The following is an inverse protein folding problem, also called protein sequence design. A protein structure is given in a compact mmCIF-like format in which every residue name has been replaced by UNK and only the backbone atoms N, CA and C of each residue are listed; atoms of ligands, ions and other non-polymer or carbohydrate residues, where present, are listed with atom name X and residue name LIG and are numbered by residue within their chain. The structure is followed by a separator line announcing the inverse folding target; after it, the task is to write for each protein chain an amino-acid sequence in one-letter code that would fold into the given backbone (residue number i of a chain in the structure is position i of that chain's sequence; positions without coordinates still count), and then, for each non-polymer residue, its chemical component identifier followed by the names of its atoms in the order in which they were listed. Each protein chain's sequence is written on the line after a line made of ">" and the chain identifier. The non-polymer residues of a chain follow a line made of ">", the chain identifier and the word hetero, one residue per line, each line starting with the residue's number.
data_IF_566426641035
#
_entry.id   IF_566426641035
#
_cell.length_a   1.000
_cell.length_b   1.000
_cell.length_c   1.000
_cell.angle_alpha   90.00
_cell.angle_beta   90.00
_cell.angle_gamma   90.00
#
_symmetry.space_group_name_H-M   'P 1'
#
loop_
_entity.id
_entity.type
_entity.pdbx_description
1 polymer ?
#
# COMPACT_ATOMS: atom_id res chain seq x y z
N UNK A 1 -36.87 -27.08 -25.63
CA UNK A 1 -36.70 -26.35 -24.67
C UNK A 1 -34.97 -25.97 -24.86
N UNK A 2 -35.03 -24.69 -26.05
CA UNK A 2 -33.26 -24.32 -25.76
C UNK A 2 -33.22 -23.38 -24.75
N UNK A 3 -31.96 -24.00 -24.10
CA UNK A 3 -31.15 -23.44 -22.99
C UNK A 3 -30.98 -21.98 -23.46
N UNK A 4 -31.63 -20.82 -22.95
CA UNK A 4 -31.00 -19.65 -23.02
C UNK A 4 -29.89 -19.25 -22.86
N UNK A 5 -28.74 -18.82 -24.03
CA UNK A 5 -27.62 -18.58 -23.95
C UNK A 5 -26.91 -17.85 -22.22
N UNK A 6 -26.12 -17.78 -21.68
CA UNK A 6 -25.65 -17.48 -20.56
C UNK A 6 -25.25 -15.80 -20.67
N UNK A 7 -25.55 -14.88 -20.23
CA UNK A 7 -25.55 -13.67 -21.04
C UNK A 7 -23.61 -13.67 -20.52
N UNK A 8 -22.47 -12.84 -21.01
CA UNK A 8 -21.74 -13.01 -20.48
C UNK A 8 -21.12 -11.99 -19.70
N UNK A 9 -21.09 -12.44 -18.40
CA UNK A 9 -20.63 -12.00 -16.98
C UNK A 9 -19.57 -10.81 -17.71
N UNK A 10 -20.14 -9.63 -17.12
CA UNK A 10 -19.17 -8.60 -17.25
C UNK A 10 -17.91 -9.22 -16.42
N UNK A 11 -16.52 -8.84 -17.67
CA UNK A 11 -15.07 -9.34 -16.93
C UNK A 11 -14.82 -8.39 -15.70
N UNK A 12 -15.22 -7.23 -15.85
CA UNK A 12 -14.63 -5.91 -14.62
C UNK A 12 -16.17 -5.60 -13.88
N UNK A 13 -16.24 -5.92 -13.06
CA UNK A 13 -16.94 -5.13 -11.79
C UNK A 13 -16.46 -4.19 -10.45
N UNK A 14 -16.43 -3.25 -10.51
CA UNK A 14 -16.06 -2.46 -9.83
C UNK A 14 -16.55 -2.16 -8.31
N UNK A 15 -16.69 -2.31 -7.46
CA UNK A 15 -17.10 -1.63 -5.74
C UNK A 15 -16.63 -0.17 -5.20
N UNK A 16 -17.55 0.63 -5.39
CA UNK A 16 -16.98 2.00 -4.81
C UNK A 16 -17.34 2.10 -3.97
N UNK A 17 -16.74 1.76 -2.13
CA UNK A 17 -16.74 2.14 -1.22
C UNK A 17 -16.29 3.32 -1.07
N UNK A 18 -15.27 3.88 -1.49
CA UNK A 18 -14.65 5.25 -0.74
C UNK A 18 -15.16 6.54 -0.35
N UNK A 19 -16.41 6.55 -1.45
CA UNK A 19 -17.34 7.43 -1.44
C UNK A 19 -18.17 7.79 -0.47
N UNK A 20 -18.49 6.94 0.89
CA UNK A 20 -19.63 6.90 1.50
C UNK A 20 -18.88 8.33 2.57
N UNK A 21 -17.95 8.39 3.35
CA UNK A 21 -17.44 9.05 4.59
C UNK A 21 -16.25 10.27 4.65
N UNK A 22 -15.14 10.05 2.97
CA UNK A 22 -14.24 10.54 2.82
C UNK A 22 -13.85 11.46 3.72
N UNK A 23 -14.68 12.55 3.29
CA UNK A 23 -14.79 14.27 3.38
C UNK A 23 -14.38 14.28 5.11
N UNK A 24 -15.36 14.02 6.09
CA UNK A 24 -16.00 14.05 7.22
C UNK A 24 -14.43 13.62 7.92
N UNK A 25 -14.06 12.41 7.72
CA UNK A 25 -13.15 11.57 8.41
C UNK A 25 -12.21 12.45 8.14
N UNK A 26 -11.56 12.71 6.49
CA UNK A 26 -10.56 13.63 6.30
C UNK A 26 -10.35 15.27 7.24
N UNK A 27 -11.67 15.45 6.94
CA UNK A 27 -11.82 16.89 7.98
C UNK A 27 -11.25 16.42 9.66
N UNK A 28 -11.81 15.89 10.15
CA UNK A 28 -11.83 15.00 11.51
C UNK A 28 -10.53 14.63 11.71
N UNK A 29 -9.75 14.23 11.07
CA UNK A 29 -8.25 13.24 11.13
C UNK A 29 -7.18 14.97 11.23
N UNK A 30 -7.42 15.61 10.21
CA UNK A 30 -6.89 16.73 9.95
C UNK A 30 -6.87 17.53 11.21
N UNK A 31 -7.77 18.02 11.91
CA UNK A 31 -7.83 18.45 13.16
C UNK A 31 -7.67 17.79 14.29
N UNK A 32 -7.91 16.66 14.51
CA UNK A 32 -6.72 15.84 15.66
C UNK A 32 -5.17 16.01 15.62
N UNK A 33 -4.61 15.74 14.17
CA UNK A 33 -3.13 15.77 13.61
C UNK A 33 -2.73 16.91 13.85
N UNK A 34 -3.26 18.22 13.71
CA UNK A 34 -2.83 19.62 13.60
C UNK A 34 -3.10 20.20 14.97
N UNK A 35 -3.89 19.36 15.82
CA UNK A 35 -3.71 19.77 17.34
C UNK A 35 -3.00 19.17 18.26
N UNK A 36 -2.04 17.93 17.83
CA UNK A 36 -1.41 16.96 18.69
C UNK A 36 -0.24 17.83 18.75
N UNK A 37 0.44 17.13 19.84
CA UNK A 37 2.14 18.15 19.97
C UNK A 37 2.66 16.66 20.20
N UNK A 38 3.87 16.09 19.45
CA UNK A 38 3.97 16.99 18.09
C UNK A 38 3.03 16.88 17.47
N UNK A 39 2.91 18.00 16.32
CA UNK A 39 1.96 18.03 15.14
C UNK A 39 2.50 16.67 13.87
N UNK A 40 0.90 16.27 13.32
CA UNK A 40 1.04 14.86 12.34
C UNK A 40 -0.02 15.05 11.69
N UNK A 41 0.29 14.38 10.33
CA UNK A 41 -0.73 14.25 9.68
C UNK A 41 -0.55 12.62 9.19
N UNK A 42 -1.62 12.25 8.41
CA UNK A 42 -1.72 10.82 7.91
C UNK A 42 -1.35 9.91 6.96
N UNK A 43 -0.39 9.28 6.42
CA UNK A 43 -0.60 8.94 5.01
C UNK A 43 -1.21 8.75 3.85
N UNK A 44 -2.39 7.89 4.57
CA UNK A 44 -3.53 7.74 3.65
C UNK A 44 -4.21 8.28 2.85
N UNK A 45 -3.85 9.96 3.52
CA UNK A 45 -4.31 11.32 2.76
C UNK A 45 -3.61 11.74 1.53
N UNK A 46 -2.20 10.84 1.51
CA UNK A 46 -1.26 11.36 0.43
C UNK A 46 -1.83 10.99 -0.87
N UNK A 47 -2.63 9.87 -0.95
CA UNK A 47 -2.88 9.13 -2.42
C UNK A 47 -4.17 9.44 -3.22
N UNK A 48 -3.99 11.02 -3.02
CA UNK A 48 -5.15 11.57 -3.84
C UNK A 48 -5.09 11.34 -5.31
N UNK A 49 -5.77 11.93 -6.32
CA UNK A 49 -5.20 11.68 -7.83
C UNK A 49 -4.28 12.38 -8.07
N UNK A 50 -3.68 12.83 -7.76
CA UNK A 50 -2.22 13.81 -7.53
C UNK A 50 -1.61 13.24 -6.61
N UNK A 51 -1.41 12.80 -5.71
CA UNK A 51 -0.38 11.96 -4.91
C UNK A 51 -0.31 10.57 -5.72
N UNK A 52 -1.00 9.92 -6.18
CA UNK A 52 -0.86 8.39 -6.36
C UNK A 52 -0.19 8.63 -8.23
N UNK A 53 -0.41 9.72 -8.55
CA UNK A 53 0.77 10.10 -10.12
C UNK A 53 2.02 10.64 -9.22
N UNK A 54 2.34 11.13 -8.48
CA UNK A 54 3.46 11.56 -7.89
C UNK A 54 4.59 10.61 -7.09
N UNK A 55 3.41 9.55 -6.45
CA UNK A 55 4.08 8.38 -5.99
C UNK A 55 4.20 7.27 -7.44
N UNK A 56 4.00 7.41 -8.15
CA UNK A 56 4.11 7.13 -9.53
C UNK A 56 5.35 7.04 -9.97
N UNK A 57 5.60 8.61 -10.14
CA UNK A 57 6.85 9.51 -10.48
C UNK A 57 8.29 8.83 -9.38
N UNK A 58 7.76 8.67 -7.75
CA UNK A 58 8.75 8.43 -7.00
C UNK A 58 9.40 7.11 -7.41
N UNK A 59 8.07 5.94 -7.43
CA UNK A 59 8.98 4.82 -8.30
C UNK A 59 9.90 4.69 -9.70
N UNK A 60 10.33 5.93 -10.24
CA UNK A 60 11.14 6.02 -11.30
C UNK A 60 12.43 6.79 -10.64
N UNK A 61 12.39 7.45 -9.75
CA UNK A 61 13.56 8.09 -9.19
C UNK A 61 14.62 7.30 -9.08
N UNK A 62 15.80 7.59 -9.01
CA UNK A 62 16.93 6.49 -8.61
C UNK A 62 17.00 6.41 -7.29
N UNK A 63 17.33 7.15 -6.15
CA UNK A 63 16.92 6.89 -4.36
C UNK A 63 15.88 5.65 -4.28
N UNK A 64 15.02 6.21 -4.49
CA UNK A 64 13.85 5.12 -4.57
C UNK A 64 13.93 3.60 -5.14
N UNK A 65 15.10 3.02 -4.49
CA UNK A 65 15.35 1.30 -5.14
C UNK A 65 14.00 0.36 -4.94
N UNK A 66 13.10 0.67 -3.52
CA UNK A 66 12.26 -0.65 -3.27
C UNK A 66 10.98 -1.14 -4.18
N UNK A 67 11.14 -0.22 -5.17
CA UNK A 67 10.31 0.04 -6.57
C UNK A 67 10.50 -1.63 -7.19
N UNK A 68 11.85 -1.30 -7.67
CA UNK A 68 12.93 -1.75 -8.65
C UNK A 68 13.39 -3.24 -8.01
N UNK A 69 13.21 -3.41 -6.65
CA UNK A 69 14.24 -4.27 -5.86
C UNK A 69 12.91 -5.30 -5.82
N UNK A 70 11.49 -4.96 -5.57
CA UNK A 70 10.64 -5.77 -5.54
C UNK A 70 10.26 -6.37 -6.91
N UNK A 71 10.46 -5.71 -7.91
CA UNK A 71 10.11 -6.19 -9.42
C UNK A 71 11.06 -7.10 -9.80
N UNK A 72 12.42 -6.85 -9.34
CA UNK A 72 13.54 -7.79 -9.72
C UNK A 72 13.01 -8.98 -9.09
N UNK A 73 12.50 -9.50 -7.51
CA UNK A 73 12.53 -10.46 -7.00
C UNK A 73 11.16 -11.38 -7.63
N UNK A 74 10.24 -10.45 -8.28
CA UNK A 74 8.87 -10.65 -9.12
C UNK A 74 9.36 -11.19 -10.49
N UNK A 75 10.14 -10.52 -11.10
CA UNK A 75 10.28 -11.27 -12.22
C UNK A 75 11.40 -12.85 -12.60
N UNK A 76 11.98 -12.83 -11.65
CA UNK A 76 13.04 -13.64 -10.94
C UNK A 76 12.20 -15.04 -10.67
N UNK A 77 11.20 -15.03 -9.99
CA UNK A 77 10.45 -15.56 -8.97
C UNK A 77 9.36 -16.17 -9.12
N UNK A 78 8.39 -15.06 -10.00
CA UNK A 78 6.80 -15.55 -10.39
C UNK A 78 6.72 -17.04 -10.42
N UNK A 79 7.01 -17.87 -11.36
CA UNK A 79 7.17 -19.03 -11.59
C UNK A 79 7.11 -19.77 -9.93
N UNK A 80 8.02 -19.86 -9.35
CA UNK A 80 7.94 -20.15 -8.27
C UNK A 80 7.55 -20.11 -7.22
N UNK A 81 7.19 -18.86 -7.03
CA UNK A 81 5.84 -18.28 -6.38
C UNK A 81 4.72 -19.32 -6.38
N UNK A 82 4.31 -19.09 -7.81
CA UNK A 82 3.35 -19.63 -7.99
C UNK A 82 2.81 -20.96 -7.82
N UNK A 83 4.18 -21.81 -7.89
CA UNK A 83 4.04 -23.31 -8.16
C UNK A 83 3.56 -23.67 -6.59
N UNK A 84 4.22 -22.40 -5.43
CA UNK A 84 3.96 -23.04 -4.55
C UNK A 84 2.71 -22.75 -4.21
N UNK A 85 1.63 -22.66 -4.70
CA UNK A 85 0.56 -22.57 -4.38
C UNK A 85 -0.43 -23.11 -5.41
N UNK A 86 -0.30 -24.63 -5.67
CA UNK A 86 -1.33 -25.32 -6.40
C UNK A 86 -2.67 -25.27 -6.62
N UNK A 87 -3.46 -25.16 -8.08
CA UNK A 87 -4.77 -24.85 -8.01
C UNK A 87 -4.95 -23.70 -7.65
N UNK A 88 -4.03 -22.41 -7.45
CA UNK A 88 -4.71 -21.23 -6.65
C UNK A 88 -5.70 -20.34 -8.02
N UNK A 89 -6.52 -19.75 -8.07
CA UNK A 89 -7.20 -19.19 -9.45
C UNK A 89 -7.92 -17.82 -9.14
N UNK A 90 -7.05 -16.87 -7.67
CA UNK A 90 -8.02 -16.11 -7.33
C UNK A 90 -6.56 -15.91 -6.81
N UNK A 91 -6.18 -14.15 -7.01
CA UNK A 91 -5.08 -13.52 -6.76
C UNK A 91 -5.97 -11.84 -6.36
N UNK A 92 -5.90 -12.07 -4.93
CA UNK A 92 -5.99 -10.86 -3.86
C UNK A 92 -4.89 -10.08 -4.23
N UNK A 93 -5.05 -8.57 -3.98
CA UNK A 93 -3.69 -7.45 -3.87
C UNK A 93 -4.24 -6.08 -2.51
N UNK A 94 -3.94 -6.17 -2.05
CA UNK A 94 -3.89 -5.24 -1.12
C UNK A 94 -2.69 -3.62 -1.29
N UNK A 95 -3.33 -2.75 -1.83
CA UNK A 95 -2.75 -1.32 -2.32
C UNK A 95 -2.46 -1.79 -3.84
N UNK A 96 -2.86 -2.06 -4.59
CA UNK A 96 -3.02 -2.33 -5.82
C UNK A 96 -2.32 -1.49 -7.15
N UNK A 97 -2.31 -0.20 -6.75
CA UNK A 97 -2.10 0.60 -7.40
C UNK A 97 -2.53 0.90 -9.15
N UNK A 98 -0.93 0.76 -9.81
CA UNK A 98 -1.05 0.85 -11.31
C UNK A 98 -1.11 -0.98 -11.85
N UNK A 99 -0.98 -1.95 -10.58
CA UNK A 99 -0.37 -3.32 -10.95
C UNK A 99 0.33 -3.54 -11.85
N UNK A 100 1.60 -2.60 -11.87
CA UNK A 100 2.80 -3.23 -12.74
C UNK A 100 3.59 -4.48 -12.33
N UNK A 101 4.04 -4.37 -10.99
CA UNK A 101 4.02 -5.85 -10.39
C UNK A 101 3.63 -6.74 -10.57
N UNK A 102 2.47 -6.74 -10.44
CA UNK A 102 1.82 -7.61 -10.06
C UNK A 102 0.98 -8.51 -11.11
N UNK A 103 1.25 -7.90 -12.82
CA UNK A 103 1.56 -8.57 -13.97
C UNK A 103 2.44 -9.62 -13.96
N UNK A 104 3.73 -9.48 -13.54
CA UNK A 104 4.50 -10.75 -13.07
C UNK A 104 3.80 -11.79 -12.43
N UNK A 105 3.14 -11.42 -11.55
CA UNK A 105 2.20 -13.39 -10.61
C UNK A 105 1.24 -13.43 -11.91
N UNK A 106 0.12 -12.48 -12.44
CA UNK A 106 -0.76 -12.88 -13.15
C UNK A 106 -0.70 -13.78 -14.63
N UNK A 107 0.96 -13.20 -14.92
CA UNK A 107 1.13 -13.95 -16.38
C UNK A 107 1.65 -15.12 -15.95
N UNK A 108 2.47 -15.21 -14.16
CA UNK A 108 2.81 -16.78 -14.20
C UNK A 108 1.68 -17.65 -13.91
N UNK A 109 0.61 -16.89 -13.14
CA UNK A 109 -0.62 -17.86 -12.86
C UNK A 109 -1.41 -17.99 -14.66
N UNK A 110 -1.62 -17.41 -14.99
CA UNK A 110 -1.99 -17.40 -16.37
C UNK A 110 -1.59 -18.39 -17.50
N UNK A 111 -0.70 -18.81 -17.23
CA UNK A 111 0.46 -20.19 -17.92
C UNK A 111 0.08 -21.26 -17.37
N UNK A 112 -0.45 -20.95 -15.89
CA UNK A 112 -0.92 -22.83 -15.01
C UNK A 112 -2.53 -22.59 -15.24
N UNK A 113 -3.05 -21.64 -15.58
CA UNK A 113 -4.69 -21.77 -15.35
C UNK A 113 -5.01 -21.30 -16.49
N UNK A 114 -6.20 -21.69 -16.90
CA UNK A 114 -7.40 -21.22 -18.12
C UNK A 114 -8.14 -20.04 -17.66
N UNK A 115 -8.25 -19.58 -16.52
CA UNK A 115 -9.05 -18.39 -15.73
C UNK A 115 -8.46 -18.38 -14.51
N UNK A 116 -8.31 -17.15 -14.26
CA UNK A 116 -7.69 -16.13 -13.04
C UNK A 116 -8.87 -15.29 -13.18
N UNK A 117 -9.24 -15.03 -11.28
CA UNK A 117 -9.95 -14.28 -10.67
C UNK A 117 -8.79 -13.44 -9.92
N UNK A 118 -8.74 -11.80 -10.69
CA UNK A 118 -7.98 -10.76 -9.38
C UNK A 118 -8.85 -9.72 -9.05
N UNK A 119 -8.74 -10.08 -7.71
CA UNK A 119 -9.57 -8.53 -6.71
C UNK A 119 -8.42 -8.09 -6.07
N UNK A 120 -8.36 -6.59 -6.56
CA UNK A 120 -7.53 -5.65 -6.45
C UNK A 120 -8.19 -4.94 -5.69
N UNK A 121 -7.45 -4.57 -4.47
CA UNK A 121 -8.23 -3.42 -2.89
C UNK A 121 -7.27 -2.21 -3.87
N UNK A 122 -7.34 -0.70 -3.51
CA UNK A 122 -7.05 0.26 -3.43
C UNK A 122 -7.61 1.89 -3.14
N UNK A 123 -7.54 2.34 -2.44
CA UNK A 123 -8.67 3.96 -1.97
C UNK A 123 -8.55 4.76 -3.76
N UNK A 124 -7.73 4.65 -4.60
CA UNK A 124 -7.96 5.27 -5.70
C UNK A 124 -8.95 4.54 -6.72
N UNK A 125 -10.16 5.10 -6.34
CA UNK A 125 -11.21 4.44 -7.49
C UNK A 125 -10.75 4.63 -9.15
N UNK A 126 -10.02 5.51 -9.28
CA UNK A 126 -9.25 6.14 -10.57
C UNK A 126 -8.13 5.42 -11.07
N UNK A 127 -7.23 4.64 -10.16
CA UNK A 127 -5.96 3.72 -10.25
C UNK A 127 -6.50 2.72 -10.93
N UNK A 128 -7.53 2.33 -10.19
CA UNK A 128 -8.10 0.79 -10.23
C UNK A 128 -9.12 0.86 -11.60
N UNK A 129 -9.50 1.62 -11.85
CA UNK A 129 -10.58 1.74 -12.92
C UNK A 129 -9.20 1.40 -14.35
N UNK A 130 -8.56 2.27 -14.61
CA UNK A 130 -7.07 2.56 -15.39
C UNK A 130 -6.33 0.84 -15.37
N UNK A 131 -6.10 0.85 -14.02
CA UNK A 131 -5.59 -0.61 -14.29
C UNK A 131 -5.70 -1.70 -14.62
N UNK A 132 -7.07 -1.81 -14.10
CA UNK A 132 -7.88 -3.08 -14.16
C UNK A 132 -8.29 -2.77 -15.98
N UNK A 133 -8.80 -1.91 -16.72
CA UNK A 133 -8.98 -1.94 -17.91
C UNK A 133 -7.74 -2.42 -18.87
N UNK A 134 -7.08 -1.56 -18.42
CA UNK A 134 -5.35 -2.52 -19.01
C UNK A 134 -5.14 -4.05 -18.96
N UNK A 135 -5.21 -4.15 -17.87
CA UNK A 135 -5.00 -5.65 -17.61
C UNK A 135 -5.81 -6.77 -18.42
N UNK A 136 -6.95 -6.24 -18.08
CA UNK A 136 -8.37 -7.21 -19.40
C UNK A 136 -7.74 -6.93 -20.83
N UNK A 137 -7.74 -5.50 -21.01
CA UNK A 137 -6.90 -5.49 -23.08
C UNK A 137 -5.78 -6.73 -23.03
N UNK A 138 -4.76 -6.94 -21.96
CA UNK A 138 -3.46 -7.79 -22.33
C UNK A 138 -3.70 -9.10 -22.36
N UNK A 139 -4.94 -9.62 -21.10
CA UNK A 139 -4.87 -10.97 -20.90
C UNK A 139 -6.67 -11.46 -20.88
N UNK A 140 -6.64 -11.78 -21.91
CA UNK A 140 -8.38 -12.41 -22.22
C UNK A 140 -8.87 -13.36 -20.99
N UNK A 141 -8.27 -14.56 -20.40
CA UNK A 141 -8.16 -15.12 -19.74
C UNK A 141 -8.75 -14.42 -17.57
N UNK A 142 -8.55 -13.04 -18.11
CA UNK A 142 -8.70 -12.77 -16.37
C UNK A 142 -9.90 -11.93 -16.41
N UNK A 143 -10.60 -12.32 -15.29
CA UNK A 143 -11.85 -11.56 -14.92
C UNK A 143 -10.75 -10.66 -13.30
N UNK A 144 -11.53 -9.41 -12.96
CA UNK A 144 -11.39 -8.32 -12.25
C UNK A 144 -12.58 -8.29 -11.30
N UNK A 145 -12.79 -8.49 -10.31
CA UNK A 145 -13.73 -7.66 -9.35
C UNK A 145 -12.95 -7.07 -8.12
N UNK A 146 -12.74 -5.40 -8.57
CA UNK A 146 -11.91 -4.65 -7.69
C UNK A 146 -12.94 -3.44 -6.85
N UNK A 147 -12.01 -3.46 -6.03
CA UNK A 147 -12.90 -2.48 -4.45
C UNK A 147 -12.23 -1.57 -3.87
N UNK A 148 -12.91 -0.15 -4.59
CA UNK A 148 -12.16 0.97 -4.36
C UNK A 148 -12.54 1.35 -2.90
N UNK A 149 -11.19 1.03 -1.89
CA UNK A 149 -11.42 1.00 -0.31
C UNK A 149 -10.52 0.99 0.91
N UNK A 150 -10.18 1.35 1.54
CA UNK A 150 -9.26 1.22 2.47
C UNK A 150 -9.40 -0.27 2.68
N UNK A 151 -7.85 -1.18 3.26
CA UNK A 151 -7.85 -2.54 3.09
C UNK A 151 -8.99 -3.30 4.01
N UNK A 152 -9.17 -2.72 5.51
CA UNK A 152 -9.98 -4.08 6.31
C UNK A 152 -11.63 -3.73 5.65
N UNK A 153 -11.75 -2.27 5.31
CA UNK A 153 -13.45 -2.30 4.27
C UNK A 153 -13.43 -3.37 2.85
N UNK A 154 -12.49 -2.82 2.37
CA UNK A 154 -12.09 -3.75 0.86
C UNK A 154 -12.03 -5.27 1.42
N UNK A 155 -11.41 -6.16 2.25
CA UNK A 155 -11.53 -7.07 2.86
C UNK A 155 -12.67 -7.51 3.38
N UNK A 156 -13.49 -7.09 4.00
CA UNK A 156 -14.50 -7.17 4.44
C UNK A 156 -15.74 -6.90 3.58
N UNK A 157 -15.91 -6.27 2.61
CA UNK A 157 -16.62 -6.65 1.24
C UNK A 157 -16.40 -7.65 -0.01
N UNK A 158 -15.26 -8.66 0.79
CA UNK A 158 -15.34 -9.73 -0.68
C UNK A 158 -15.36 -10.73 0.27
N UNK A 159 -15.86 -10.54 1.59
CA UNK A 159 -16.75 -12.38 2.27
C UNK A 159 -17.94 -12.77 1.10
N UNK A 160 -17.82 -14.07 1.47
CA UNK A 160 -16.88 -15.20 1.61
C UNK A 160 -15.83 -15.09 0.37
N UNK A 161 -14.59 -15.39 0.43
CA UNK A 161 -13.78 -15.56 -0.06
C UNK A 161 -14.09 -16.76 -1.28
N UNK A 162 -13.95 -17.07 -2.74
CA UNK A 162 -13.90 -18.28 -3.68
C UNK A 162 -13.13 -19.48 -3.00
N UNK A 163 -14.24 -20.65 -3.47
CA UNK A 163 -13.56 -22.17 -2.89
C UNK A 163 -12.31 -22.66 -3.33
N UNK A 164 -11.82 -21.93 -4.17
CA UNK A 164 -9.97 -22.47 -4.63
C UNK A 164 -9.20 -21.32 -3.97
N UNK A 165 -8.06 -22.37 -3.73
CA UNK A 165 -6.91 -21.55 -2.83
C UNK A 165 -6.20 -19.99 -3.38
N UNK A 166 -6.43 -19.28 -2.70
CA UNK A 166 -6.48 -18.16 -2.87
C UNK A 166 -4.58 -17.29 -2.60
N UNK A 167 -4.14 -16.33 -3.58
CA UNK A 167 -2.52 -15.89 -3.17
C UNK A 167 -3.32 -14.49 -2.75
N UNK A 168 -2.78 -13.68 -1.98
CA UNK A 168 -3.24 -12.55 -1.64
C UNK A 168 -2.05 -11.79 -1.28
N UNK A 169 -1.88 -10.66 -2.53
CA UNK A 169 -0.59 -9.95 -2.52
C UNK A 169 -0.31 -8.78 -1.65
N UNK A 170 0.32 -8.34 -0.65
CA UNK A 170 0.65 -7.09 0.12
C UNK A 170 1.98 -6.74 -0.50
N UNK A 171 2.53 -5.83 -1.14
CA UNK A 171 3.84 -5.31 -2.14
C UNK A 171 4.22 -3.95 -1.78
N UNK A 172 5.37 -3.83 -1.78
CA UNK A 172 5.69 -2.25 -1.68
C UNK A 172 6.20 -1.97 -0.43
N UNK A 173 6.30 -2.77 0.04
CA UNK A 173 6.53 -2.73 1.69
C UNK A 173 5.49 -1.70 2.37
N UNK A 174 3.99 -1.76 1.91
CA UNK A 174 3.41 -1.30 2.64
C UNK A 174 2.91 -1.03 4.33
N UNK A 175 3.59 -2.81 4.40
CA UNK A 175 3.10 -2.98 5.69
C UNK A 175 3.67 -2.44 7.10
N UNK A 176 5.49 -1.13 6.27
CA UNK A 176 6.14 -0.45 7.22
C UNK A 176 5.14 0.58 7.61
N UNK A 177 4.39 0.98 6.98
CA UNK A 177 4.00 2.12 7.15
C UNK A 177 2.50 1.84 8.22
N UNK A 178 2.32 0.77 8.66
CA UNK A 178 1.52 0.64 10.04
C UNK A 178 2.61 0.74 11.24
N UNK A 179 1.76 1.63 12.71
CA UNK A 179 2.96 1.08 13.64
C UNK A 179 2.86 -0.65 14.06
N UNK A 180 3.36 -0.74 14.87
CA UNK A 180 3.76 -2.29 15.09
C UNK A 180 3.01 -3.23 15.65
N UNK A 181 2.07 -2.77 16.47
CA UNK A 181 0.43 -3.15 16.88
C UNK A 181 -0.45 -3.62 15.95
N UNK A 182 -0.40 -2.30 15.17
CA UNK A 182 -1.33 -2.17 13.94
C UNK A 182 -0.90 -3.20 12.76
N UNK A 183 0.55 -3.13 12.59
CA UNK A 183 0.87 -4.06 11.66
C UNK A 183 0.49 -5.57 12.11
N UNK A 184 0.69 -5.95 13.39
CA UNK A 184 0.10 -6.98 13.84
C UNK A 184 -1.09 -7.74 13.33
N UNK A 185 -2.26 -6.29 14.27
CA UNK A 185 -3.60 -6.18 14.04
C UNK A 185 -4.05 -6.94 12.60
N UNK A 186 -3.75 -6.17 12.33
CA UNK A 186 -3.72 -5.89 10.17
C UNK A 186 -3.46 -7.67 9.75
N UNK A 187 -2.32 -8.19 10.08
CA UNK A 187 -2.19 -9.63 9.69
C UNK A 187 -3.02 -10.40 10.34
N UNK A 188 -3.36 -9.91 11.24
CA UNK A 188 -4.41 -11.36 11.98
C UNK A 188 -5.59 -11.12 11.17
N UNK A 189 -5.92 -9.92 10.59
CA UNK A 189 -7.60 -10.01 10.07
C UNK A 189 -7.44 -10.49 9.02
N UNK A 190 -6.46 -9.92 8.32
CA UNK A 190 -6.05 -11.06 6.77
C UNK A 190 -6.46 -12.47 7.21
N UNK A 191 -5.30 -12.75 8.29
CA UNK A 191 -5.60 -14.26 9.18
C UNK A 191 -6.64 -14.90 9.30
N UNK A 192 -7.85 -13.93 9.29
CA UNK A 192 -9.24 -14.56 9.52
C UNK A 192 -10.19 -14.62 8.60
N UNK A 193 -9.28 -13.84 7.38
CA UNK A 193 -10.51 -14.35 6.05
C UNK A 193 -9.88 -15.66 5.14
N UNK A 194 -8.43 -16.02 5.70
CA UNK A 194 -7.55 -16.79 4.64
C UNK A 194 -7.96 -18.09 5.07
N UNK A 195 -8.38 -19.48 4.23
CA UNK A 195 -8.62 -20.74 4.50
C UNK A 195 -7.46 -21.34 5.00
N UNK A 196 -7.26 -22.29 5.69
CA UNK A 196 -5.66 -23.67 5.58
C UNK A 196 -5.37 -23.51 4.30
N UNK A 197 -4.10 -23.66 3.85
CA UNK A 197 -3.42 -23.51 2.20
C UNK A 197 -3.61 -22.24 1.56
N UNK A 198 -4.46 -21.09 1.60
CA UNK A 198 -4.18 -19.83 0.83
C UNK A 198 -2.68 -19.08 1.37
N UNK A 199 -2.45 -18.39 0.95
CA UNK A 199 -0.91 -17.84 0.65
C UNK A 199 -0.73 -16.22 0.79
N UNK A 200 -0.22 -15.47 1.64
CA UNK A 200 0.15 -14.31 1.71
C UNK A 200 1.49 -14.21 1.41
N UNK A 201 1.88 -13.24 0.01
CA UNK A 201 2.84 -13.09 -0.14
C UNK A 201 2.78 -11.45 -0.01
N UNK A 202 4.10 -11.30 0.77
CA UNK A 202 4.03 -9.78 1.90
C UNK A 202 5.55 -9.08 1.33
N UNK A 203 5.85 -8.37 0.87
CA UNK A 203 6.75 -7.47 0.42
C UNK A 203 7.03 -6.49 1.29
N UNK A 204 8.53 -6.74 1.70
CA UNK A 204 8.95 -6.00 2.92
C UNK A 204 10.61 -5.28 2.80
N UNK A 205 10.94 -4.06 2.77
CA UNK A 205 12.07 -3.65 2.83
C UNK A 205 12.91 -3.31 3.82
N UNK A 206 13.95 -4.05 3.83
CA UNK A 206 15.03 -4.52 4.61
C UNK A 206 15.60 -3.13 5.15
N UNK A 207 16.11 -3.51 7.19
CA UNK A 207 17.18 -2.50 7.80
C UNK A 207 18.35 -2.68 6.84
N UNK A 208 18.84 -1.56 6.81
CA UNK A 208 20.20 -1.09 5.86
C UNK A 208 20.91 -0.15 5.85
N UNK A 209 22.15 0.71 5.38
CA UNK A 209 22.34 1.65 5.47
C UNK A 209 21.64 2.77 5.61
N UNK A 210 21.96 3.74 6.34
CA UNK A 210 21.32 4.85 6.94
C UNK A 210 21.01 5.63 5.73
N UNK A 211 22.46 6.01 5.31
CA UNK A 211 22.05 7.02 4.41
C UNK A 211 21.31 6.51 2.60
N UNK A 212 21.20 5.24 2.80
CA UNK A 212 20.14 5.12 1.48
C UNK A 212 18.95 4.96 1.76
N UNK A 213 18.93 4.57 3.14
CA UNK A 213 17.19 4.56 3.78
C UNK A 213 16.38 6.37 3.89
N UNK A 214 17.44 6.69 4.15
CA UNK A 214 17.18 8.70 4.26
C UNK A 214 16.97 8.81 2.63
N UNK A 215 18.22 9.02 1.96
CA UNK A 215 18.12 9.31 0.77
C UNK A 215 16.46 8.71 -0.41
N UNK A 216 16.04 7.47 -0.12
CA UNK A 216 14.52 6.75 -0.64
C UNK A 216 13.73 7.87 -0.32
N UNK A 217 13.44 8.53 0.29
CA UNK A 217 12.65 9.19 1.20
C UNK A 217 12.86 10.84 1.13
N UNK A 218 13.74 11.25 0.22
CA UNK A 218 14.01 12.68 0.30
C UNK A 218 15.08 12.95 -0.57
N UNK A 219 14.79 12.24 -2.17
CA UNK A 219 15.01 12.49 -3.64
C UNK A 219 16.04 14.05 -4.16
N UNK A 220 17.00 13.52 -4.91
CA UNK A 220 17.46 14.96 -5.21
C UNK A 220 16.75 15.85 -6.18
N UNK A 221 15.54 15.34 -6.93
CA UNK A 221 14.97 15.85 -7.89
C UNK A 221 13.68 16.50 -7.06
N UNK A 222 13.47 16.38 -5.74
CA UNK A 222 12.65 16.72 -5.24
C UNK A 222 10.87 16.48 -5.19
N UNK A 223 10.90 15.17 -5.85
CA UNK A 223 9.70 14.16 -6.30
C UNK A 223 8.82 13.60 -5.00
N UNK A 224 9.90 13.37 -3.75
CA UNK A 224 9.00 12.77 -2.47
C UNK A 224 8.73 13.97 -1.88
N UNK A 225 9.32 15.01 -1.62
CA UNK A 225 8.94 16.53 -1.68
C UNK A 225 7.77 16.58 -2.26
N UNK A 226 7.33 16.47 -3.21
CA UNK A 226 6.33 17.46 -3.93
C UNK A 226 4.99 16.45 -3.31
N UNK A 227 4.73 15.12 -3.34
CA UNK A 227 4.12 14.18 -3.01
C UNK A 227 3.69 14.28 -1.32
N UNK A 228 4.77 14.44 -0.75
CA UNK A 228 4.56 14.53 0.64
C UNK A 228 3.76 16.30 1.05
N UNK A 229 4.16 17.24 0.08
CA UNK A 229 3.02 18.52 0.43
C UNK A 229 2.03 18.70 -0.73
N UNK A 230 1.86 17.63 -1.04
CA UNK A 230 0.56 17.31 -1.49
C UNK A 230 -0.93 17.08 -0.74
N UNK A 231 -0.46 16.96 0.80
CA UNK A 231 -1.34 17.10 1.80
C UNK A 231 -1.79 18.47 2.32
N UNK A 232 -0.65 18.58 2.31
CA UNK A 232 -1.38 20.24 2.48
C UNK A 232 -1.83 20.90 1.50
N UNK A 233 -1.68 20.89 0.01
CA UNK A 233 -2.31 21.58 -0.87
C UNK A 233 -3.40 20.52 -0.78
N UNK A 234 -3.85 19.80 -0.99
CA UNK A 234 -5.45 19.33 -0.21
C UNK A 234 -5.65 19.49 0.73
N UNK A 235 -5.25 20.05 1.67
CA UNK A 235 -6.09 20.67 2.90
C UNK A 235 -6.57 21.78 2.33
N UNK A 236 -5.43 22.68 1.39
CA UNK A 236 -5.77 23.84 0.99
C UNK A 236 -7.07 23.67 0.03
N UNK A 237 -6.79 22.92 -0.42
CA UNK A 237 -7.94 22.74 -1.77
C UNK A 237 -9.42 22.40 -1.22
N UNK A 238 -9.59 21.75 -0.16
CA UNK A 238 -11.18 20.62 0.12
C UNK A 238 -11.32 21.01 1.48
N UNK A 239 -10.51 21.89 2.57
CA UNK A 239 -10.62 22.61 3.62
C UNK A 239 -10.46 23.76 3.60
N UNK A 240 -10.63 24.71 2.40
CA UNK A 240 -10.17 26.16 2.85
C UNK A 240 -9.08 26.09 3.65
N UNK A 241 -7.78 25.54 3.70
CA UNK A 241 -6.84 25.69 4.25
C UNK A 241 -5.95 26.93 3.63
N UNK A 242 -4.81 27.83 4.28
CA UNK A 242 -4.10 29.02 3.56
C UNK A 242 -2.74 28.63 3.68
N UNK A 243 -2.30 27.19 3.72
CA UNK A 243 -0.76 26.80 3.93
C UNK A 243 0.08 27.35 2.69
N UNK A 244 1.05 27.68 3.02
CA UNK A 244 2.01 28.37 1.68
C UNK A 244 3.01 27.27 2.10
N UNK A 245 2.75 26.48 0.44
CA UNK A 245 3.15 24.64 0.58
C UNK A 245 5.25 25.10 0.39
N UNK A 246 5.66 26.49 -0.06
CA UNK A 246 7.09 26.64 -0.13
C UNK A 246 7.75 27.01 0.93
N UNK A 247 6.95 27.12 2.51
CA UNK A 247 7.25 27.69 3.60
C UNK A 247 7.51 26.31 4.25
N UNK A 248 7.60 24.88 3.59
CA UNK A 248 8.11 23.44 4.61
C UNK A 248 8.93 22.82 3.69
N UNK A 249 10.03 22.47 4.32
CA UNK A 249 10.68 21.67 3.83
C UNK A 249 10.76 20.00 4.32
N UNK A 250 11.18 19.40 3.30
CA UNK A 250 11.29 17.59 4.14
C UNK A 250 12.34 17.20 4.46
N UNK A 251 12.45 16.28 5.28
CA UNK A 251 12.79 15.82 6.56
C UNK A 251 12.66 14.57 6.09
N UNK A 252 14.00 13.42 5.78
CA UNK A 252 13.87 11.92 6.26
C UNK A 252 15.03 11.55 7.25
N UNK A 253 14.62 10.98 8.07
CA UNK A 253 15.83 10.70 9.34
C UNK A 253 14.95 8.79 9.53
N UNK A 254 16.47 8.63 9.55
CA UNK A 254 16.01 7.08 9.89
C UNK A 254 16.49 6.78 11.33
N UNK A 255 15.57 6.27 12.40
CA UNK A 255 15.62 6.09 13.95
C UNK A 255 15.36 4.90 13.65
N UNK A 256 17.12 4.26 14.26
CA UNK A 256 17.28 2.78 14.32
C UNK A 256 17.15 2.31 15.46
N UNK A 257 16.58 3.20 16.45
CA UNK A 257 16.03 2.21 18.03
C UNK A 257 14.70 1.44 17.59
N UNK A 258 13.89 2.22 16.53
CA UNK A 258 12.58 1.97 16.09
C UNK A 258 12.74 1.40 14.79
N UNK A 259 13.74 1.33 14.47
CA UNK A 259 13.95 0.80 13.01
C UNK A 259 12.84 1.26 11.65
N UNK A 260 12.67 2.12 11.62
CA UNK A 260 12.03 3.22 10.85
C UNK A 260 12.34 4.72 10.26
N UNK A 261 11.99 4.72 8.90
CA UNK A 261 12.19 6.11 8.37
C UNK A 261 11.20 6.98 9.09
N UNK A 262 11.08 8.33 9.38
CA UNK A 262 10.14 8.43 10.00
C UNK A 262 10.62 9.88 8.55
N UNK A 263 9.33 10.43 8.36
CA UNK A 263 9.21 11.42 7.02
C UNK A 263 8.43 12.70 7.75
N UNK A 264 9.21 14.04 7.73
CA UNK A 264 8.59 15.37 8.19
C UNK A 264 8.73 16.35 7.05
N UNK A 265 7.95 17.52 7.30
CA UNK A 265 7.55 18.73 6.89
C UNK A 265 8.11 19.63 7.90
N UNK A 266 9.20 20.30 7.88
CA UNK A 266 9.83 21.12 8.53
C UNK A 266 9.09 22.70 8.23
N UNK A 267 8.78 23.38 9.09
CA UNK A 267 8.36 25.07 8.87
C UNK A 267 9.62 25.66 8.84
N UNK A 268 9.82 26.28 7.30
CA UNK A 268 11.21 27.25 7.72
C UNK A 268 11.11 28.62 8.31
N UNK A 269 9.95 28.76 8.69
CA UNK A 269 9.82 30.16 9.38
C UNK A 269 8.45 29.95 10.50
N UNK A 270 8.63 31.03 11.17
CA UNK A 270 7.45 31.07 12.40
C UNK A 270 6.34 31.48 11.14
N UNK A 271 4.62 30.57 10.97
CA UNK A 271 3.60 31.30 10.35
C UNK A 271 2.38 30.56 11.42
N UNK A 272 1.41 31.64 10.59
CA UNK A 272 0.17 31.14 11.17
C UNK A 272 -0.78 30.40 9.51
N UNK A 273 -1.11 28.98 10.23
CA UNK A 273 -1.98 28.55 9.10
C UNK A 273 -3.82 28.78 9.50
N UNK A 274 -4.68 29.32 8.75
CA UNK A 274 -5.67 29.14 9.42
C UNK A 274 -6.69 28.16 7.95
N UNK A 275 -7.14 27.38 8.93
CA UNK A 275 -8.31 26.18 8.03
C UNK A 275 -9.85 26.36 8.57
N UNK A 276 -10.23 27.32 7.10
CA UNK A 276 -11.51 27.63 7.46
C UNK A 276 -12.87 26.88 7.90
N UNK A 277 -12.72 25.52 7.02
CA UNK A 277 -13.97 24.70 6.88
C UNK A 277 -13.67 24.28 8.83
N UNK A 278 -12.94 23.96 9.12
CA UNK A 278 -12.33 23.60 10.44
C UNK A 278 -12.50 24.68 11.11
N UNK A 279 -12.58 25.86 11.00
CA UNK A 279 -12.49 26.76 12.22
C UNK A 279 -11.55 27.04 12.99
N UNK A 280 -10.17 26.59 12.19
CA UNK A 280 -9.00 26.91 13.04
C UNK A 280 -8.12 27.54 12.79
N UNK A 281 -6.93 27.47 13.75
CA UNK A 281 -5.79 28.55 13.05
C UNK A 281 -4.52 27.39 13.78
N UNK A 282 -4.02 27.46 13.00
CA UNK A 282 -2.22 26.47 13.92
C UNK A 282 -1.48 27.38 13.68
N UNK A 283 -0.70 27.69 14.40
CA UNK A 283 0.97 28.08 14.13
C UNK A 283 1.70 27.02 14.64
N UNK A 284 2.85 27.63 13.71
CA UNK A 284 4.15 27.16 13.63
C UNK A 284 5.44 27.42 13.88
N UNK A 285 5.90 27.53 14.60
CA UNK A 285 7.87 28.37 14.52
C UNK A 285 8.56 27.41 13.62
N UNK A 286 9.63 28.42 13.62
CA UNK A 286 10.47 28.33 12.09
C UNK A 286 11.47 27.07 12.99
N UNK A 287 11.25 25.97 12.04
CA UNK A 287 12.53 24.75 12.78
C UNK A 287 11.73 23.87 12.90
N UNK A 288 10.08 24.48 13.17
CA UNK A 288 8.85 23.07 14.05
C UNK A 288 9.05 22.10 12.75
N UNK A 289 8.87 20.91 13.48
CA UNK A 289 8.47 19.49 12.71
C UNK A 289 6.94 19.13 12.81
N UNK A 290 6.90 18.55 11.62
CA UNK A 290 5.78 17.90 11.39
C UNK A 290 5.54 16.54 11.01
N UNK A 291 5.05 15.71 11.50
CA UNK A 291 5.17 14.08 11.46
C UNK A 291 4.10 13.74 9.84
N UNK A 292 4.31 13.40 8.99
CA UNK A 292 4.18 13.11 8.15
C UNK A 292 3.96 11.37 7.52
N UNK A 293 4.70 10.59 7.77
CA UNK A 293 4.54 9.17 7.70
C UNK A 293 5.87 8.71 8.24
N UNK A 294 5.78 7.40 8.49
CA UNK A 294 7.13 6.47 8.72
C UNK A 294 6.84 5.23 7.77
N UNK A 295 8.22 4.59 7.90
CA UNK A 295 8.26 3.43 6.56
C UNK A 295 8.95 2.25 7.52
N UNK A 296 8.75 1.63 8.37
CA UNK A 296 9.41 0.52 9.40
C UNK A 296 10.31 -0.34 8.50
N UNK A 297 11.56 -0.73 8.86
CA UNK A 297 12.22 -2.00 7.70
C UNK A 297 12.69 -2.50 8.69
N UNK A 298 12.39 -4.28 8.08
CA UNK A 298 12.61 -5.43 8.48
C UNK A 298 13.40 -6.39 8.79
N UNK A 299 13.48 -7.12 9.53
CA UNK A 299 15.13 -7.82 9.04
C UNK A 299 13.95 -9.38 9.12
N UNK A 300 14.45 -10.15 8.53
CA UNK A 300 13.55 -11.69 8.30
C UNK A 300 12.78 -12.49 9.42
N UNK A 301 13.85 -12.47 10.55
CA UNK A 301 13.85 -13.40 11.51
C UNK A 301 12.63 -12.55 11.82
N UNK A 302 12.36 -11.33 12.33
CA UNK A 302 11.53 -10.11 12.63
C UNK A 302 9.54 -10.73 11.83
N UNK A 303 10.12 -10.68 10.59
CA UNK A 303 9.06 -10.69 9.55
C UNK A 303 8.55 -12.34 10.38
N UNK A 304 9.50 -13.12 10.01
CA UNK A 304 9.10 -14.69 10.79
C UNK A 304 8.18 -14.61 11.71
N UNK A 305 8.86 -13.59 13.05
CA UNK A 305 8.00 -13.52 14.42
C UNK A 305 6.97 -13.58 13.92
N UNK A 306 6.67 -11.62 13.34
CA UNK A 306 4.88 -11.43 13.45
C UNK A 306 4.18 -12.27 12.45
N UNK A 307 4.82 -12.71 11.72
CA UNK A 307 3.84 -14.06 10.49
C UNK A 307 3.39 -15.12 11.53
N UNK A 308 4.07 -15.54 12.39
CA UNK A 308 3.69 -16.37 13.30
C UNK A 308 3.37 -15.95 14.84
N UNK A 309 3.01 -14.36 14.99
CA UNK A 309 2.23 -14.20 15.78
C UNK A 309 0.66 -14.06 15.25
N UNK A 310 0.86 -13.78 13.95
CA UNK A 310 -0.74 -13.58 13.22
C UNK A 310 -1.19 -14.75 12.70
N UNK A 311 -1.04 -16.24 12.86
CA UNK A 311 -1.05 -17.76 12.82
C UNK A 311 -0.68 -17.74 11.45
N UNK A 312 0.23 -17.41 10.94
CA UNK A 312 0.96 -17.72 9.35
C UNK A 312 2.26 -18.68 9.89
N UNK A 313 2.88 -19.28 8.68
CA UNK A 313 3.99 -19.91 8.80
C UNK A 313 4.50 -19.21 7.73
N UNK A 314 5.97 -18.70 8.15
CA UNK A 314 6.58 -18.18 6.53
C UNK A 314 7.27 -19.24 5.76
N UNK A 315 7.29 -19.57 5.15
CA UNK A 315 7.12 -20.93 3.88
C UNK A 315 8.69 -20.74 3.13
N UNK A 316 8.85 -19.73 2.39
CA UNK A 316 9.95 -19.38 1.98
C UNK A 316 9.82 -17.40 1.91
N UNK A 317 11.20 -17.17 1.61
CA UNK A 317 11.72 -15.65 1.45
C UNK A 317 12.85 -15.38 0.24
N UNK A 318 12.45 -14.54 -0.89
CA UNK A 318 13.11 -14.28 -1.90
C UNK A 318 14.14 -12.88 -1.77
N UNK A 319 14.96 -12.45 -1.72
CA UNK A 319 15.83 -11.31 -1.91
C UNK A 319 16.21 -10.83 -3.48
N UNK A 320 16.32 -9.75 -3.45
CA UNK A 320 16.62 -8.85 -4.56
C UNK A 320 18.56 -9.05 -4.58
N UNK A 321 19.02 -9.04 -5.66
CA UNK A 321 20.43 -9.05 -5.91
C UNK A 321 21.11 -8.35 -4.75
N UNK A 322 21.01 -8.04 -4.10
CA UNK A 322 21.47 -6.90 -3.42
C UNK A 322 20.89 -7.15 -1.90
N UNK A 323 20.40 -7.63 -1.92
CA UNK A 323 19.65 -8.39 -0.34
C UNK A 323 18.94 -7.17 0.66
N UNK A 324 18.50 -5.97 -0.33
CA UNK A 324 17.63 -4.80 -0.01
C UNK A 324 16.27 -4.97 0.77
N UNK A 325 15.18 -5.97 -0.67
CA UNK A 325 14.32 -6.05 -0.09
C UNK A 325 14.04 -7.69 -0.36
N UNK A 326 12.76 -8.13 0.66
CA UNK A 326 12.67 -9.41 0.51
C UNK A 326 10.91 -9.42 -0.38
N UNK A 327 10.81 -10.89 -0.72
CA UNK A 327 9.23 -11.03 -0.76
C UNK A 327 9.32 -12.42 -0.15
N UNK A 328 8.24 -12.61 0.93
CA UNK A 328 7.86 -13.28 2.14
C UNK A 328 6.20 -14.07 1.63
N UNK A 329 6.78 -15.63 1.36
CA UNK A 329 5.44 -16.60 1.36
C UNK A 329 5.21 -16.72 2.37
N UNK A 330 3.88 -16.50 3.23
CA UNK A 330 3.44 -16.87 4.05
C UNK A 330 2.12 -17.72 3.59
N UNK A 331 2.39 -19.29 4.48
CA UNK A 331 1.33 -20.00 4.93
C UNK A 331 -0.11 -19.83 5.80
N UNK A 332 -1.13 -19.36 5.14
CA UNK A 332 -2.25 -19.66 6.64
C UNK A 332 -1.91 -20.69 7.37
N UNK A 333 -2.24 -21.09 8.38
CA UNK A 333 -1.57 -22.07 9.25
C UNK A 333 -3.63 -22.81 9.68
N UNK A 334 -3.45 -24.37 9.70
CA UNK A 334 -4.65 -25.17 10.92
C UNK A 334 -4.82 -24.09 12.34
N UNK A 335 -5.87 -23.59 12.18
CA UNK A 335 -6.25 -23.44 13.62
C UNK A 335 -6.32 -24.32 14.49
N UNK A 336 -5.49 -24.25 15.17
CA UNK A 336 -5.67 -25.49 16.27
C UNK A 336 -6.91 -25.27 17.09
N UNK A 337 -7.68 -26.22 17.13
CA UNK A 337 -9.57 -26.33 17.94
C UNK A 337 -9.08 -26.44 19.33
#
# INVERSE_FOLDING_TARGET
>A
MQAKPKEPSARLIIHDLARRNGNVEFAEDVRRGLSSNPKQLFPKYLYDSLGSRLFDAICHVDEYYPTRAENEILTRHADEIVGAIPDCRTLIELGSGSADKTRRIIEALLRLRTELLFIPVDISASALEKSSRALLAAYPALRIEAYAADYLEGLAAMQPLPEAPALMLFLGSNIGNFEKDEALSFLQAIRRMMRPGDALLLGADLKKDRAMLEAAYNDALGVTRAFIVNELARINRELGGNFDLWAFGLRSVYNEEDGAVEVYLESLRSQSVTISSLGMTVDFAAGEWMHMEHSYKFDVEGLSRMGSQSGFGLEKTWLDSEGRFSSNLFRALSVQS
#
